data_IF_361479607140
#
_entry.id   IF_361479607140
#
_cell.length_a   1.000
_cell.length_b   1.000
_cell.length_c   1.000
_cell.angle_alpha   90.00
_cell.angle_beta   90.00
_cell.angle_gamma   90.00
#
_symmetry.space_group_name_H-M   'P 1'
#
loop_
_entity.id
_entity.type
_entity.pdbx_description
1 polymer ?
#
# COMPACT_ATOMS: atom_id res chain seq x y z
N UNK A 1 24.80 14.48 26.60
CA UNK A 1 24.55 13.44 25.66
C UNK A 1 23.60 12.38 26.54
N UNK A 2 23.04 13.05 27.34
CA UNK A 2 21.75 12.03 27.52
C UNK A 2 20.59 12.33 26.94
N UNK A 3 20.49 12.93 25.71
CA UNK A 3 19.14 13.23 24.90
C UNK A 3 19.50 12.20 24.03
N UNK A 4 20.32 11.32 23.73
CA UNK A 4 20.47 10.49 22.40
C UNK A 4 20.52 9.16 22.85
N UNK A 5 21.15 9.16 24.04
CA UNK A 5 20.92 7.65 24.73
C UNK A 5 19.03 7.58 24.89
N UNK A 6 18.52 8.50 25.59
CA UNK A 6 16.96 8.07 25.84
C UNK A 6 16.57 8.14 24.70
N UNK A 7 16.77 8.73 23.20
CA UNK A 7 16.66 8.22 22.20
C UNK A 7 16.51 7.38 21.72
N UNK A 8 17.39 6.39 21.44
CA UNK A 8 18.08 5.39 21.31
C UNK A 8 17.08 4.22 22.00
N UNK A 9 17.01 4.03 23.06
CA UNK A 9 16.23 3.63 24.27
C UNK A 9 15.07 3.50 23.99
N UNK A 10 13.79 4.17 23.53
CA UNK A 10 12.77 4.74 23.21
C UNK A 10 12.77 4.05 21.70
N UNK A 11 14.03 4.31 21.06
CA UNK A 11 13.60 3.60 19.11
C UNK A 11 13.28 2.15 19.14
N UNK A 12 14.52 1.55 20.43
CA UNK A 12 14.77 0.09 20.69
C UNK A 12 13.51 -0.58 20.96
N UNK A 13 12.75 0.43 22.23
CA UNK A 13 11.77 -0.13 22.80
C UNK A 13 9.98 0.33 21.92
N UNK A 14 10.42 1.24 21.33
CA UNK A 14 9.33 1.15 19.62
C UNK A 14 9.60 0.30 19.06
N UNK A 15 10.76 -0.51 18.63
CA UNK A 15 11.14 -1.46 17.59
C UNK A 15 10.74 -2.78 18.14
N UNK A 16 11.18 -3.17 19.49
CA UNK A 16 10.75 -4.32 20.23
C UNK A 16 9.55 -4.77 19.93
N UNK A 17 8.43 -3.61 20.14
CA UNK A 17 7.28 -3.55 20.45
C UNK A 17 6.94 -3.72 19.29
N UNK A 18 7.01 -2.97 18.29
CA UNK A 18 6.46 -3.13 16.55
C UNK A 18 6.66 -4.81 15.93
N UNK A 19 7.81 -5.61 16.57
CA UNK A 19 7.96 -6.95 16.19
C UNK A 19 7.11 -7.86 16.60
N UNK A 20 7.22 -7.49 18.23
CA UNK A 20 6.37 -8.12 18.63
C UNK A 20 4.93 -8.36 18.09
N UNK A 21 3.54 -7.04 17.82
CA UNK A 21 3.09 -6.67 17.05
C UNK A 21 2.87 -7.78 15.80
N UNK A 22 3.94 -7.39 14.91
CA UNK A 22 3.87 -8.21 13.78
C UNK A 22 4.13 -9.75 13.79
N UNK A 23 5.04 -10.48 14.37
CA UNK A 23 5.08 -11.64 15.02
C UNK A 23 3.55 -12.26 15.62
N UNK A 24 2.70 -11.31 16.45
CA UNK A 24 1.43 -11.50 16.81
C UNK A 24 0.67 -11.88 15.75
N UNK A 25 0.27 -10.90 14.78
CA UNK A 25 -0.34 -10.58 13.63
C UNK A 25 0.19 -11.99 12.57
N UNK A 26 1.14 -12.10 12.34
CA UNK A 26 1.64 -13.13 11.36
C UNK A 26 1.26 -14.62 11.83
N UNK A 27 1.45 -14.67 13.08
CA UNK A 27 0.79 -16.25 13.53
C UNK A 27 -0.48 -16.47 13.55
N UNK A 28 -1.28 -15.32 13.75
CA UNK A 28 -2.83 -15.75 13.87
C UNK A 28 -3.96 -14.60 13.19
N UNK A 29 -2.82 -14.29 11.85
CA UNK A 29 -4.18 -13.62 10.54
C UNK A 29 -3.28 -14.43 9.75
N UNK A 30 -4.18 -14.29 8.55
CA UNK A 30 -4.21 -14.43 7.40
C UNK A 30 -4.91 -13.37 5.93
N UNK A 31 -3.97 -12.60 5.80
CA UNK A 31 -4.66 -11.38 4.75
C UNK A 31 -4.43 -12.43 3.12
N UNK A 32 -6.04 -12.65 2.70
CA UNK A 32 -6.08 -13.39 1.54
C UNK A 32 -5.28 -14.36 1.42
N UNK A 33 -5.19 -15.02 2.79
CA UNK A 33 -4.20 -16.53 2.34
C UNK A 33 -3.22 -16.50 2.62
N UNK A 34 -2.21 -15.44 3.15
CA UNK A 34 -1.30 -15.25 3.38
C UNK A 34 -0.77 -14.40 4.54
N UNK A 35 0.52 -14.68 5.74
CA UNK A 35 0.85 -13.79 6.46
C UNK A 35 1.28 -12.23 5.80
N UNK A 36 1.76 -11.38 6.79
CA UNK A 36 1.81 -10.68 6.31
C UNK A 36 3.24 -10.64 6.06
N UNK A 37 3.84 -11.25 6.66
CA UNK A 37 5.87 -11.39 6.44
C UNK A 37 5.51 -12.27 4.90
N UNK A 38 4.83 -13.16 4.77
CA UNK A 38 4.41 -13.53 3.53
C UNK A 38 4.54 -12.52 1.98
N UNK A 39 3.21 -11.21 2.78
CA UNK A 39 3.15 -10.65 1.51
C UNK A 39 4.20 -9.48 1.35
N UNK A 40 5.00 -9.12 2.63
CA UNK A 40 6.25 -8.08 2.38
C UNK A 40 7.57 -8.77 1.30
N UNK A 41 7.59 -10.32 1.59
CA UNK A 41 8.64 -10.89 0.80
C UNK A 41 7.98 -10.87 -0.68
N UNK A 42 6.66 -11.20 -0.95
CA UNK A 42 6.32 -10.74 -2.40
C UNK A 42 5.93 -10.14 -2.75
N UNK A 43 6.07 -8.83 -2.14
CA UNK A 43 6.24 -7.24 -2.62
C UNK A 43 7.33 -6.65 -2.86
N UNK A 44 8.12 -7.74 -2.38
CA UNK A 44 9.86 -6.98 -1.60
C UNK A 44 10.49 -7.19 -3.48
N UNK A 45 11.13 -5.62 -3.20
CA UNK A 45 11.91 -5.11 -4.63
C UNK A 45 12.86 -4.95 -4.02
N UNK A 46 14.12 -5.75 -4.89
CA UNK A 46 15.59 -5.78 -5.01
C UNK A 46 16.46 -4.59 -5.26
N UNK A 47 16.65 -3.48 -4.62
CA UNK A 47 17.21 -2.74 -4.99
C UNK A 47 19.24 -3.21 -5.79
N UNK A 48 19.46 -3.03 -7.13
CA UNK A 48 20.73 -3.67 -7.56
C UNK A 48 21.57 -2.47 -7.22
N UNK A 49 22.74 -3.11 -6.60
CA UNK A 49 24.33 -2.93 -6.52
C UNK A 49 24.67 -1.79 -7.21
N UNK A 50 24.38 -1.59 -8.50
CA UNK A 50 24.80 -0.46 -9.55
C UNK A 50 23.45 -0.31 -10.17
N UNK A 51 23.58 1.25 -9.59
CA UNK A 51 22.58 2.53 -10.31
C UNK A 51 23.23 2.73 -11.53
N UNK A 52 22.76 1.85 -12.72
CA UNK A 52 23.21 1.96 -14.03
C UNK A 52 21.74 2.96 -14.63
N UNK A 53 21.65 2.96 -15.97
CA UNK A 53 20.39 3.16 -17.01
C UNK A 53 19.19 2.09 -16.85
N UNK A 54 20.36 1.01 -16.97
CA UNK A 54 19.30 -0.18 -17.31
C UNK A 54 18.57 -1.00 -16.18
N UNK A 55 19.73 -1.12 -15.22
CA UNK A 55 19.36 -1.55 -13.75
C UNK A 55 17.91 -0.77 -13.23
N UNK A 56 17.77 0.88 -13.20
CA UNK A 56 16.90 1.99 -12.64
C UNK A 56 15.88 1.64 -13.84
N UNK A 57 15.86 1.35 -14.96
CA UNK A 57 14.72 0.86 -15.69
C UNK A 57 14.07 -0.93 -15.28
N UNK A 58 14.74 -1.71 -15.12
CA UNK A 58 14.51 -2.93 -14.30
C UNK A 58 13.53 -2.51 -13.07
N UNK A 59 14.22 -1.53 -11.79
CA UNK A 59 13.94 -1.43 -10.72
C UNK A 59 12.22 -0.59 -11.16
N UNK A 60 12.12 -0.01 -12.04
CA UNK A 60 11.05 0.90 -11.94
C UNK A 60 9.49 -0.06 -12.82
N UNK A 61 10.24 -1.23 -13.51
CA UNK A 61 9.17 -2.15 -13.85
C UNK A 61 8.92 -2.97 -13.00
N UNK A 62 10.37 -3.29 -12.19
CA UNK A 62 9.58 -4.71 -10.96
C UNK A 62 8.57 -3.73 -9.57
N UNK A 63 8.86 -2.69 -9.92
CA UNK A 63 7.80 -1.83 -8.53
C UNK A 63 6.28 -1.51 -9.52
N UNK A 64 6.25 -1.32 -10.28
CA UNK A 64 5.10 -1.21 -11.33
C UNK A 64 4.47 -2.57 -11.33
N UNK A 65 5.34 -3.69 -11.44
CA UNK A 65 4.40 -4.93 -11.30
C UNK A 65 3.77 -5.30 -10.21
N UNK A 66 4.76 -4.75 -9.04
CA UNK A 66 4.20 -4.92 -7.44
C UNK A 66 3.11 -3.82 -7.47
N UNK A 67 3.18 -2.84 -7.41
CA UNK A 67 1.82 -1.61 -7.43
C UNK A 67 0.73 -2.21 -8.22
N UNK A 68 0.95 -2.87 -9.15
CA UNK A 68 -0.27 -3.76 -10.05
C UNK A 68 -1.17 -4.51 -9.14
N UNK A 69 -0.20 -5.38 -8.42
CA UNK A 69 -0.51 -6.71 -7.98
C UNK A 69 -1.17 -6.37 -6.69
N UNK A 70 -0.49 -5.36 -5.84
CA UNK A 70 -1.09 -4.16 -4.44
C UNK A 70 -2.21 -3.80 -5.05
N UNK A 71 -2.52 -3.13 -6.06
CA UNK A 71 -3.87 -2.58 -6.10
C UNK A 71 -4.79 -3.53 -6.91
N UNK A 72 -4.78 -4.39 -7.58
CA UNK A 72 -5.74 -5.27 -7.35
C UNK A 72 -6.43 -6.31 -6.40
N UNK A 73 -5.32 -6.30 -5.35
CA UNK A 73 -5.86 -7.02 -4.20
C UNK A 73 -6.76 -5.57 -3.12
N UNK A 74 -6.23 -4.40 -2.93
CA UNK A 74 -6.86 -3.30 -2.59
C UNK A 74 -8.43 -2.99 -3.15
N UNK A 75 -8.36 -3.23 -4.47
CA UNK A 75 -9.45 -3.27 -5.38
C UNK A 75 -10.70 -3.97 -5.00
N UNK A 76 -10.41 -5.22 -4.96
CA UNK A 76 -10.94 -6.70 -4.19
C UNK A 76 -11.82 -6.14 -2.67
N UNK A 77 -10.46 -5.67 -2.03
CA UNK A 77 -10.75 -5.38 -0.71
C UNK A 77 -11.95 -4.35 -0.51
N UNK A 78 -12.18 -2.92 -1.63
CA UNK A 78 -12.92 -2.16 -1.51
C UNK A 78 -14.21 -2.95 -1.85
N UNK A 79 -13.80 -3.95 -3.09
CA UNK A 79 -15.67 -4.89 -3.45
C UNK A 79 -16.09 -5.55 -2.16
N UNK A 80 -15.06 -5.96 -1.49
CA UNK A 80 -15.66 -6.97 0.19
C UNK A 80 -16.18 -6.30 0.74
N UNK A 81 -15.67 -4.74 1.04
CA UNK A 81 -16.58 -4.20 1.47
C UNK A 81 -17.58 -3.54 1.52
N UNK A 82 -18.38 -2.88 0.77
CA UNK A 82 -18.81 -2.41 -0.43
C UNK A 82 -19.79 -3.83 -0.29
N UNK A 83 -19.89 -4.87 -0.42
CA UNK A 83 -20.60 -6.33 0.02
C UNK A 83 -20.61 -6.18 1.46
N UNK A 84 -20.47 -6.11 2.54
CA UNK A 84 -20.14 -6.51 3.69
C UNK A 84 -21.37 -5.07 4.21
N UNK A 85 -20.94 -4.06 3.45
CA UNK A 85 -21.71 -3.14 3.89
C UNK A 85 -23.24 -2.91 3.66
N UNK A 86 -23.47 -3.49 2.30
CA UNK A 86 -24.94 -3.40 1.58
C UNK A 86 -25.39 -4.73 2.52
N UNK A 87 -24.64 -6.07 2.92
CA UNK A 87 -25.32 -7.45 3.37
C UNK A 87 -25.95 -6.51 5.36
N UNK A 88 -25.03 -6.40 5.37
CA UNK A 88 -25.39 -5.27 7.06
C UNK A 88 -26.67 -4.27 7.15
N UNK A 89 -26.12 -3.43 5.87
CA UNK A 89 -27.93 -2.72 5.96
C UNK A 89 -29.24 -3.84 5.22
N UNK A 90 -28.89 -4.46 4.54
CA UNK A 90 -30.10 -5.07 4.36
C UNK A 90 -30.66 -5.72 5.56
N UNK A 91 -29.77 -6.57 6.19
CA UNK A 91 -30.68 -7.81 7.30
C UNK A 91 -30.63 -6.75 8.07
N UNK A 92 -29.88 -5.14 8.83
CA UNK A 92 -30.44 -4.38 10.00
C UNK A 92 -31.77 -4.13 9.54
N UNK A 93 -32.06 -3.71 8.05
CA UNK A 93 -33.41 -3.15 8.51
C UNK A 93 -34.30 -4.35 8.21
N UNK A 94 -33.84 -5.42 7.82
CA UNK A 94 -34.88 -7.09 7.59
C UNK A 94 -35.39 -7.34 8.88
N UNK A 95 -34.14 -7.41 10.14
CA UNK A 95 -34.27 -7.69 11.30
C UNK A 95 -35.29 -6.95 12.25
N UNK A 96 -35.05 -5.59 11.87
CA UNK A 96 -36.02 -4.30 12.57
C UNK A 96 -37.27 -4.27 12.35
N UNK A 97 -37.89 -3.95 10.93
CA UNK A 97 -39.14 -4.86 10.67
C UNK A 97 -39.61 -5.99 10.91
N UNK A 98 -38.53 -7.06 11.18
CA UNK A 98 -39.21 -8.43 11.63
C UNK A 98 -39.85 -7.76 12.76
N UNK A 99 -38.68 -7.31 14.31
CA UNK A 99 -39.38 -7.07 15.41
C UNK A 99 -40.30 -6.30 15.75
N UNK A 100 -40.53 -5.51 14.75
CA UNK A 100 -41.60 -4.46 14.80
C UNK A 100 -42.75 -5.50 14.44
N UNK A 101 -42.79 -5.71 13.94
CA UNK A 101 -43.88 -6.80 12.81
C UNK A 101 -44.85 -7.64 14.46
N UNK A 102 -43.40 -8.78 14.57
CA UNK A 102 -43.67 -9.82 16.01
C UNK A 102 -44.54 -9.04 16.81
N UNK A 103 -44.18 -8.09 17.12
CA UNK A 103 -44.95 -7.28 18.88
C UNK A 103 -46.20 -6.96 18.08
N UNK A 104 -46.37 -6.33 17.01
CA UNK A 104 -47.65 -5.80 16.63
C UNK A 104 -48.87 -6.68 16.63
N UNK A 105 -48.24 -8.06 15.89
CA UNK A 105 -49.10 -9.39 15.77
C UNK A 105 -49.66 -9.83 17.78
N UNK A 106 -48.74 -9.76 18.41
CA UNK A 106 -48.33 -10.37 19.45
C UNK A 106 -49.24 -9.64 20.67
N UNK A 107 -49.03 -8.14 20.59
CA UNK A 107 -49.15 -7.33 21.79
C UNK A 107 -50.23 -6.21 21.24
N UNK A 108 -50.35 -6.38 19.68
CA UNK A 108 -51.50 -5.19 18.89
C UNK A 108 -51.01 -3.56 18.88
N UNK A 109 -49.98 -3.37 19.49
CA UNK A 109 -48.74 -2.25 19.29
C UNK A 109 -47.58 -2.44 18.61
N UNK A 110 -47.52 -1.59 17.44
CA UNK A 110 -45.67 -1.48 17.24
C UNK A 110 -44.79 -1.37 18.62
N UNK A 111 -43.33 -2.14 18.52
CA UNK A 111 -43.16 -2.19 19.28
C UNK A 111 -42.01 -0.50 19.61
N UNK A 112 -41.42 -0.39 20.19
CA UNK A 112 -40.64 1.10 20.44
C UNK A 112 -39.16 1.20 19.31
N UNK A 113 -39.72 2.49 18.82
CA UNK A 113 -38.17 2.25 17.86
C UNK A 113 -36.36 2.11 18.18
N UNK A 114 -36.55 2.07 19.46
CA UNK A 114 -35.16 1.95 20.11
C UNK A 114 -35.24 0.53 20.18
N UNK A 115 -36.16 -0.22 21.01
CA UNK A 115 -36.30 -1.69 21.27
C UNK A 115 -36.29 -2.17 19.49
N UNK A 116 -36.68 -2.21 18.55
CA UNK A 116 -36.38 -2.71 17.36
C UNK A 116 -35.16 -2.74 16.84
N UNK A 117 -34.25 -1.29 17.18
CA UNK A 117 -32.81 -0.87 16.81
C UNK A 117 -31.90 -2.02 17.81
N UNK A 118 -32.51 -2.16 18.51
CA UNK A 118 -31.40 -3.24 20.12
C UNK A 118 -31.27 -4.72 18.95
N UNK A 119 -32.97 -5.30 18.99
CA UNK A 119 -32.88 -6.19 18.00
C UNK A 119 -32.04 -6.44 17.07
N UNK A 120 -32.28 -5.40 15.78
CA UNK A 120 -31.12 -5.00 14.52
C UNK A 120 -29.82 -5.17 14.89
N UNK A 121 -29.52 -4.41 16.01
CA UNK A 121 -27.89 -4.43 16.10
C UNK A 121 -27.40 -5.60 16.48
N UNK A 122 -28.09 -6.29 17.51
CA UNK A 122 -27.63 -8.13 17.57
C UNK A 122 -27.62 -9.02 16.13
N UNK A 123 -28.25 -8.80 15.48
CA UNK A 123 -28.28 -9.64 14.38
C UNK A 123 -27.00 -8.97 13.23
N UNK A 124 -26.63 -7.94 13.41
CA UNK A 124 -25.51 -7.10 12.57
C UNK A 124 -24.31 -7.63 13.17
N UNK A 125 -24.17 -7.68 14.30
CA UNK A 125 -23.12 -7.43 15.54
C UNK A 125 -21.70 -8.37 14.44
N UNK A 126 -21.95 -9.56 13.99
CA UNK A 126 -20.84 -10.14 13.53
C UNK A 126 -20.24 -9.25 12.03
N UNK A 127 -21.61 -8.85 11.40
CA UNK A 127 -20.86 -8.31 10.31
C UNK A 127 -19.89 -7.01 10.58
N UNK A 128 -20.63 -6.66 11.56
CA UNK A 128 -20.06 -5.39 12.43
C UNK A 128 -18.76 -5.62 12.32
N UNK A 129 -18.13 -6.34 12.97
CA UNK A 129 -16.63 -6.89 13.13
C UNK A 129 -16.11 -7.02 11.76
N UNK A 130 -16.34 -7.60 10.72
CA UNK A 130 -16.23 -8.61 9.89
C UNK A 130 -15.24 -7.05 8.89
N UNK A 131 -16.61 -6.02 8.87
CA UNK A 131 -16.56 -4.95 7.74
C UNK A 131 -15.28 -3.82 8.96
N UNK A 132 -15.24 -4.29 10.29
CA UNK A 132 -13.83 -3.63 10.87
C UNK A 132 -12.66 -4.12 10.18
N UNK A 133 -12.64 -5.49 10.43
CA UNK A 133 -11.47 -5.87 9.86
C UNK A 133 -11.10 -5.91 8.34
N UNK A 134 -12.19 -5.71 7.07
CA UNK A 134 -12.46 -5.55 6.04
C UNK A 134 -11.91 -4.15 5.80
N UNK A 135 -11.99 -3.25 6.41
CA UNK A 135 -11.43 -2.26 6.77
C UNK A 135 -9.90 -1.89 6.51
N UNK A 136 -9.49 -2.32 8.05
CA UNK A 136 -7.82 -2.64 8.11
C UNK A 136 -7.28 -3.14 6.78
N UNK A 137 -7.58 -4.53 6.01
CA UNK A 137 -7.54 -5.03 5.44
C UNK A 137 -7.08 -4.35 3.95
N UNK A 138 -8.29 -2.77 3.94
CA UNK A 138 -7.72 -2.61 2.77
C UNK A 138 -7.24 -1.17 2.74
N UNK A 139 -7.28 -0.98 4.14
CA UNK A 139 -6.01 0.46 3.96
C UNK A 139 -4.68 0.04 4.28
N UNK A 140 -4.26 -1.20 4.95
CA UNK A 140 -3.10 -1.75 4.62
C UNK A 140 -2.61 -1.93 3.07
N UNK A 141 -3.22 -2.53 2.19
CA UNK A 141 -3.59 -2.79 0.46
C UNK A 141 -3.03 -1.07 0.15
N UNK A 142 -4.05 -0.33 1.27
CA UNK A 142 -3.68 1.04 0.02
C UNK A 142 -2.72 1.92 0.61
N UNK A 143 -1.54 1.91 2.19
CA UNK A 143 -0.93 2.44 2.28
C UNK A 143 0.35 1.63 1.30
N UNK A 144 0.23 0.43 1.28
CA UNK A 144 1.27 -0.28 0.50
C UNK A 144 1.37 0.27 -1.10
N UNK A 145 0.70 0.25 -1.72
CA UNK A 145 -0.09 1.08 -3.20
C UNK A 145 0.81 2.19 -2.93
N UNK A 146 0.25 3.67 -1.68
CA UNK A 146 1.14 4.40 -1.75
C UNK A 146 2.70 4.41 -1.65
N UNK A 147 3.22 3.65 -0.74
CA UNK A 147 4.49 3.56 -0.68
C UNK A 147 5.08 3.22 -1.64
N UNK A 148 4.63 2.38 -2.55
CA UNK A 148 5.08 1.24 -3.85
C UNK A 148 5.08 2.61 -5.16
N UNK A 149 4.39 3.73 -4.67
CA UNK A 149 4.38 4.95 -5.56
C UNK A 149 4.94 6.04 -5.18
N UNK A 150 5.55 6.54 -3.99
CA UNK A 150 6.46 7.33 -3.62
C UNK A 150 7.87 6.70 -3.98
N UNK A 151 8.40 5.11 -4.23
CA UNK A 151 9.50 4.91 -4.42
C UNK A 151 9.36 4.67 -6.04
N UNK A 152 8.62 4.64 -6.71
CA UNK A 152 8.46 4.29 -8.39
C UNK A 152 8.50 6.14 -8.55
N UNK A 153 8.10 7.05 -7.77
CA UNK A 153 8.66 8.74 -8.04
C UNK A 153 10.24 8.67 -7.96
N UNK A 154 10.54 8.65 -6.94
CA UNK A 154 12.35 8.24 -6.47
C UNK A 154 12.93 7.61 -7.65
N UNK A 155 12.79 6.74 -8.16
CA UNK A 155 13.31 6.21 -9.37
C UNK A 155 13.18 6.59 -10.55
N UNK A 156 12.22 7.43 -10.97
CA UNK A 156 11.97 8.03 -12.04
C UNK A 156 12.68 9.35 -11.69
N UNK A 157 13.17 10.11 -10.69
CA UNK A 157 14.07 11.13 -10.44
C UNK A 157 15.38 10.83 -10.79
N UNK A 158 15.94 9.95 -10.34
CA UNK A 158 17.10 8.78 -10.63
C UNK A 158 17.18 8.58 -12.08
N UNK A 159 16.00 8.16 -12.79
CA UNK A 159 16.59 7.83 -14.65
C UNK A 159 16.38 9.39 -15.18
N UNK A 160 15.73 10.15 -14.64
CA UNK A 160 16.14 11.36 -14.97
C UNK A 160 17.48 12.10 -14.96
N UNK A 161 18.08 12.13 -13.52
CA UNK A 161 19.21 12.55 -13.46
C UNK A 161 20.63 11.94 -14.17
N UNK A 162 20.43 10.82 -14.68
CA UNK A 162 21.14 9.52 -15.43
C UNK A 162 20.83 9.41 -16.69
N UNK A 163 19.39 10.17 -17.60
CA UNK A 163 19.61 10.50 -18.39
C UNK A 163 20.33 11.41 -18.94
N UNK A 164 19.97 12.53 -18.00
CA UNK A 164 20.83 13.66 -18.17
C UNK A 164 22.56 13.86 -18.48
N UNK A 165 23.16 13.21 -17.37
CA UNK A 165 24.48 12.57 -17.51
C UNK A 165 24.65 12.01 -18.94
N UNK A 166 24.13 10.94 -19.00
CA UNK A 166 24.19 10.66 -20.61
C UNK A 166 24.37 11.20 -21.79
N UNK A 167 23.47 12.15 -21.43
CA UNK A 167 23.15 13.19 -22.88
C UNK A 167 24.54 14.17 -22.84
N UNK A 168 25.09 14.65 -21.34
CA UNK A 168 26.23 15.14 -21.24
C UNK A 168 27.82 14.88 -21.49
N UNK A 169 27.56 13.84 -21.40
CA UNK A 169 28.75 12.99 -21.88
C UNK A 169 28.78 12.45 -23.47
N UNK A 170 28.12 12.24 -24.42
CA UNK A 170 27.43 12.62 -25.36
C UNK A 170 28.17 13.81 -25.74
N UNK A 171 27.26 14.81 -25.53
CA UNK A 171 27.79 15.81 -25.65
C UNK A 171 29.50 16.69 -25.86
N UNK A 172 30.00 15.99 -24.35
CA UNK A 172 31.36 15.96 -24.29
C UNK A 172 32.46 15.38 -25.16
N UNK A 173 31.94 13.81 -25.64
CA UNK A 173 32.27 13.23 -26.60
C UNK A 173 32.53 13.60 -28.65
N UNK A 174 31.23 14.58 -28.60
CA UNK A 174 31.10 14.98 -29.86
C UNK A 174 31.99 16.40 -29.81
N UNK A 175 31.90 17.24 -28.40
CA UNK A 175 33.13 18.43 -28.78
C UNK A 175 34.68 18.45 -28.43
N UNK A 176 35.08 16.93 -28.16
CA UNK A 176 36.26 16.35 -27.92
C UNK A 176 37.01 15.89 -29.50
N UNK A 177 36.33 15.23 -30.00
CA UNK A 177 35.98 14.78 -32.01
C UNK A 177 36.16 16.01 -32.51
N UNK A 178 35.46 17.04 -32.37
CA UNK A 178 35.66 18.30 -32.74
C UNK A 178 36.93 19.34 -32.53
N UNK A 179 37.34 19.40 -30.89
CA UNK A 179 38.72 19.77 -31.26
C UNK A 179 39.90 19.01 -31.50
N UNK A 180 40.08 17.91 -31.31
CA UNK A 180 40.87 16.83 -32.07
C UNK A 180 40.91 17.13 -33.49
N UNK A 181 39.71 17.48 -34.60
CA UNK A 181 39.87 17.67 -35.85
C UNK A 181 40.33 19.04 -36.05
N UNK A 182 40.92 19.96 -35.05
CA UNK A 182 41.37 21.80 -36.02
C UNK A 182 42.86 21.47 -35.71
N UNK A 183 43.12 20.63 -34.33
CA UNK A 183 44.45 20.64 -34.26
C UNK A 183 45.33 20.04 -35.37
N UNK A 184 44.34 19.14 -36.28
CA UNK A 184 44.73 18.30 -37.35
C UNK A 184 44.98 19.27 -38.87
N UNK A 185 44.30 20.46 -38.84
CA UNK A 185 44.34 20.83 -40.10
C UNK A 185 45.13 22.15 -39.93
N UNK A 186 46.27 22.62 -39.22
CA UNK A 186 47.01 23.58 -39.18
C UNK A 186 48.60 23.32 -39.50
N UNK A 187 48.90 22.32 -40.07
CA UNK A 187 49.98 21.59 -40.54
C UNK A 187 49.78 21.52 -42.06
N UNK A 188 49.16 21.75 -42.66
CA UNK A 188 48.78 22.03 -44.31
C UNK A 188 48.81 22.81 -45.06
N UNK A 189 49.38 24.06 -44.44
CA UNK A 189 49.30 25.19 -45.21
C UNK A 189 51.05 25.75 -45.31
N UNK A 190 51.86 25.33 -46.20
CA UNK A 190 52.72 25.64 -46.81
C UNK A 190 52.68 27.03 -47.98
#
# INVERSE_FOLDING_TARGET
>A
MEGIDKFKKQLKETQEFTDEIESFLDNNFLVDGKTIDAWRRRLFVKIPEKLNFQSVIQLGADISAKYQLAARYRDRQAIQLAILERTKSDKYNAAYQAARKENEVKFKKPLAADSCKIAANIEVKDLENAIGNQKIIKDWWKATCDTLTEVRKLVETILRALGNDVNAEKDYVVVIKKEDRKETQDEQTC
#
